data_IF_221326419878
#
_entry.id   IF_221326419878
#
_cell.length_a   1.000
_cell.length_b   1.000
_cell.length_c   1.000
_cell.angle_alpha   90.00
_cell.angle_beta   90.00
_cell.angle_gamma   90.00
#
_symmetry.space_group_name_H-M   'P 1'
#
loop_
_entity.id
_entity.type
_entity.pdbx_description
1 polymer ?
#
# COMPACT_ATOMS: atom_id res chain seq x y z
N UNK A 1 -12.66 -15.50 -17.45
CA UNK A 1 -11.69 -15.76 -18.05
C UNK A 1 -11.56 -14.57 -18.98
N UNK A 2 -12.32 -14.15 -20.00
CA UNK A 2 -11.63 -12.96 -20.96
C UNK A 2 -11.67 -11.54 -20.50
N UNK A 3 -12.99 -11.41 -19.26
CA UNK A 3 -13.18 -10.27 -18.37
C UNK A 3 -11.75 -9.78 -17.72
N UNK A 4 -11.41 -10.66 -17.28
CA UNK A 4 -10.58 -10.74 -16.25
C UNK A 4 -9.00 -10.35 -16.61
N UNK A 5 -9.02 -10.84 -17.79
CA UNK A 5 -7.49 -10.87 -18.70
C UNK A 5 -7.87 -9.45 -18.86
N UNK A 6 -8.76 -8.72 -19.08
CA UNK A 6 -8.62 -7.27 -19.89
C UNK A 6 -8.93 -6.51 -18.57
N UNK A 7 -9.35 -6.44 -17.53
CA UNK A 7 -9.65 -5.97 -16.07
C UNK A 7 -7.92 -5.92 -15.89
N UNK A 8 -7.08 -6.91 -15.24
CA UNK A 8 -6.01 -7.33 -15.09
C UNK A 8 -4.89 -5.91 -16.12
N UNK A 9 -5.09 -6.56 -17.63
CA UNK A 9 -4.77 -5.22 -18.51
C UNK A 9 -4.68 -4.15 -17.96
N UNK A 10 -5.65 -3.24 -17.52
CA UNK A 10 -6.56 -1.79 -17.26
C UNK A 10 -5.61 -1.66 -15.85
N UNK A 11 -5.66 -2.23 -15.09
CA UNK A 11 -4.31 -2.48 -13.74
C UNK A 11 -3.44 -2.05 -13.66
N UNK A 12 -2.95 -2.77 -14.76
CA UNK A 12 -1.12 -2.92 -15.60
C UNK A 12 -0.95 -1.93 -15.94
N UNK A 13 -2.12 -1.05 -17.15
CA UNK A 13 -1.57 0.31 -17.57
C UNK A 13 -1.76 1.56 -16.60
N UNK A 14 -2.66 1.44 -15.55
CA UNK A 14 -2.81 2.47 -14.53
C UNK A 14 -1.20 2.50 -13.89
N UNK A 15 -1.20 1.51 -13.50
CA UNK A 15 0.58 1.23 -12.75
C UNK A 15 1.71 1.51 -14.05
N UNK A 16 1.48 1.46 -14.94
CA UNK A 16 2.35 1.75 -15.76
C UNK A 16 2.60 2.97 -16.12
N UNK A 17 1.48 3.97 -16.08
CA UNK A 17 0.50 5.21 -16.36
C UNK A 17 1.01 5.91 -15.21
N UNK A 18 1.21 5.42 -14.06
CA UNK A 18 1.69 6.14 -12.57
C UNK A 18 3.32 5.83 -12.78
N UNK A 19 4.08 5.21 -13.11
CA UNK A 19 5.07 5.04 -13.09
C UNK A 19 5.80 6.19 -14.22
N UNK A 20 5.37 6.20 -15.53
CA UNK A 20 5.60 7.05 -16.43
C UNK A 20 5.68 8.37 -15.93
N UNK A 21 4.50 9.17 -15.74
CA UNK A 21 3.97 10.47 -15.07
C UNK A 21 4.83 11.03 -14.21
N UNK A 22 5.24 10.09 -12.80
CA UNK A 22 5.92 10.37 -11.78
C UNK A 22 7.67 10.57 -12.20
N UNK A 23 8.18 9.75 -13.41
CA UNK A 23 8.86 9.53 -14.33
C UNK A 23 9.38 11.06 -14.80
N UNK A 24 8.34 11.64 -14.93
CA UNK A 24 7.93 12.68 -16.16
C UNK A 24 8.36 14.04 -14.79
N UNK A 25 7.83 14.07 -13.52
CA UNK A 25 8.20 14.98 -12.71
C UNK A 25 9.77 15.06 -12.43
N UNK A 26 9.36 16.82 -12.15
CA UNK A 26 10.60 17.25 -11.25
C UNK A 26 11.63 16.18 -10.18
N UNK A 27 12.98 16.39 -10.63
CA UNK A 27 13.28 15.96 -9.18
C UNK A 27 13.05 16.42 -7.92
N UNK A 28 12.76 17.38 -7.91
CA UNK A 28 12.77 18.65 -6.84
C UNK A 28 11.52 17.80 -5.87
N UNK A 29 10.01 18.35 -6.92
CA UNK A 29 8.97 17.98 -6.45
C UNK A 29 8.80 16.60 -5.84
N UNK A 30 9.77 15.59 -6.86
CA UNK A 30 9.44 14.27 -6.45
C UNK A 30 9.95 13.75 -5.09
N UNK A 31 11.17 14.78 -4.40
CA UNK A 31 11.71 14.67 -3.09
C UNK A 31 11.57 15.35 -2.00
N UNK A 32 10.02 16.61 -2.33
CA UNK A 32 10.00 17.14 -1.83
C UNK A 32 8.43 16.47 -1.39
N UNK A 33 7.68 15.66 -2.13
CA UNK A 33 6.79 14.81 -1.60
C UNK A 33 7.04 13.83 -0.89
N UNK A 34 8.15 13.07 -1.19
CA UNK A 34 8.46 11.97 -0.33
C UNK A 34 9.04 12.20 0.71
N UNK A 35 9.56 13.30 1.18
CA UNK A 35 10.27 14.52 2.46
C UNK A 35 8.42 14.63 3.47
N UNK A 36 7.26 15.24 2.71
CA UNK A 36 6.36 15.38 3.01
C UNK A 36 5.85 14.12 4.25
N UNK A 37 6.19 13.04 3.20
CA UNK A 37 5.32 11.68 3.31
C UNK A 37 6.01 11.31 4.90
N UNK A 38 7.61 11.19 4.42
CA UNK A 38 8.13 11.41 6.16
C UNK A 38 8.37 11.60 7.26
N UNK A 39 8.09 13.10 7.33
CA UNK A 39 7.79 13.70 8.03
C UNK A 39 6.11 13.66 8.64
N UNK A 40 5.38 13.23 8.04
CA UNK A 40 3.78 12.48 8.24
C UNK A 40 3.89 11.76 8.77
N UNK A 41 4.75 10.28 8.74
CA UNK A 41 5.12 9.24 9.43
C UNK A 41 5.64 9.46 10.58
N UNK A 42 6.66 10.62 11.01
CA UNK A 42 6.62 11.21 12.72
C UNK A 42 5.86 11.70 13.29
N UNK A 43 4.23 12.28 12.71
CA UNK A 43 3.73 12.39 13.35
C UNK A 43 2.72 11.70 14.10
N UNK A 44 2.92 10.38 13.41
CA UNK A 44 1.72 8.96 13.87
C UNK A 44 2.23 8.74 15.62
N UNK A 45 1.10 8.36 16.06
CA UNK A 45 0.83 7.79 17.75
C UNK A 45 1.94 6.86 17.33
N UNK A 46 2.71 6.37 18.51
CA UNK A 46 3.59 4.92 18.54
C UNK A 46 2.53 3.79 19.07
N UNK A 47 1.33 4.22 19.11
CA UNK A 47 0.24 2.97 19.55
C UNK A 47 -0.46 2.81 18.33
N UNK A 48 -0.33 2.07 17.63
CA UNK A 48 -1.18 1.03 16.04
C UNK A 48 -2.59 2.16 15.88
N UNK A 49 -2.79 1.94 14.36
CA UNK A 49 -3.88 2.38 13.90
C UNK A 49 -5.05 2.45 14.43
N UNK A 50 -6.14 2.90 14.78
CA UNK A 50 -7.50 2.56 15.43
C UNK A 50 -7.78 1.37 14.42
N UNK A 51 -8.48 0.86 15.22
CA UNK A 51 -9.05 -0.83 14.76
C UNK A 51 -9.80 -0.38 12.89
N UNK A 52 -9.27 -0.83 11.81
CA UNK A 52 -10.04 -0.15 10.59
C UNK A 52 -10.95 -0.82 10.16
N UNK A 53 -11.43 -2.40 10.58
CA UNK A 53 -12.67 -2.82 10.37
C UNK A 53 -13.86 -3.07 11.68
N UNK A 54 -13.44 -2.09 12.33
CA UNK A 54 -14.76 -1.88 13.75
C UNK A 54 -15.39 -0.44 13.46
N UNK A 55 -14.50 1.05 12.93
CA UNK A 55 -15.53 1.84 12.40
C UNK A 55 -14.10 2.47 11.98
N UNK A 56 -14.53 2.48 10.13
CA UNK A 56 -14.22 2.84 9.38
C UNK A 56 -13.48 5.08 10.09
N UNK A 57 -12.59 4.95 9.05
CA UNK A 57 -11.81 6.61 9.37
C UNK A 57 -12.75 7.22 9.22
N UNK A 58 -13.22 8.59 10.36
CA UNK A 58 -13.99 9.22 10.03
C UNK A 58 -12.97 10.75 8.48
N UNK A 59 -13.39 9.71 7.34
CA UNK A 59 -12.82 10.72 6.05
C UNK A 59 -13.12 12.14 6.03
N UNK A 60 -14.01 12.68 7.03
CA UNK A 60 -14.69 14.23 6.48
C UNK A 60 -13.46 15.17 7.95
N UNK A 61 -12.58 14.00 8.98
CA UNK A 61 -11.86 14.70 9.40
C UNK A 61 -10.80 15.14 8.98
N UNK A 62 -10.44 16.93 9.46
CA UNK A 62 -9.02 17.24 9.20
C UNK A 62 -7.43 16.40 8.96
N UNK A 63 -7.71 15.80 9.71
CA UNK A 63 -6.64 14.42 9.71
C UNK A 63 -6.36 13.31 8.69
N UNK A 64 -7.45 13.27 8.35
CA UNK A 64 -7.89 12.42 7.09
C UNK A 64 -7.48 12.85 5.66
N UNK A 65 -8.06 14.03 5.52
CA UNK A 65 -7.95 14.92 4.59
C UNK A 65 -6.62 15.19 4.36
N UNK A 66 -5.54 15.62 5.76
CA UNK A 66 -4.02 15.71 5.70
C UNK A 66 -3.50 14.93 4.88
N UNK A 67 -3.71 13.38 5.05
CA UNK A 67 -3.17 12.05 5.21
C UNK A 67 -3.63 11.82 3.18
N UNK A 68 -4.88 11.83 2.62
CA UNK A 68 -5.12 11.82 1.70
C UNK A 68 -4.03 12.90 0.49
N UNK A 69 -4.12 14.20 1.38
CA UNK A 69 -3.16 15.09 0.27
C UNK A 69 -1.74 15.22 0.62
N UNK A 70 -1.08 13.99 0.64
CA UNK A 70 0.15 13.58 0.24
C UNK A 70 0.37 12.36 -0.13
N UNK A 71 1.34 12.24 -1.14
CA UNK A 71 1.45 11.27 -2.25
C UNK A 71 0.64 11.55 -3.13
N UNK A 72 -0.25 12.59 -3.72
CA UNK A 72 -1.66 12.73 -4.35
C UNK A 72 -1.67 13.85 -5.75
N UNK A 73 -0.27 13.90 -5.72
CA UNK A 73 0.03 14.79 -7.15
C UNK A 73 -0.44 14.10 -7.99
N UNK A 74 -0.34 12.42 -8.11
CA UNK A 74 -1.13 11.37 -9.21
C UNK A 74 -1.84 10.38 -8.65
N UNK A 75 -3.10 10.48 -9.29
CA UNK A 75 -3.43 8.75 -8.78
C UNK A 75 -2.97 7.49 -9.28
N UNK A 76 -2.44 6.26 -8.94
CA UNK A 76 -2.66 6.16 -7.63
C UNK A 76 -1.48 7.08 -6.87
N UNK A 77 -0.75 6.88 -5.30
CA UNK A 77 -0.08 7.56 -4.95
C UNK A 77 1.23 6.63 -4.88
N UNK A 78 0.92 4.68 -5.08
CA UNK A 78 2.24 4.01 -5.51
C UNK A 78 1.92 2.97 -6.06
N UNK A 79 3.04 2.20 -6.41
CA UNK A 79 2.74 0.55 -7.30
C UNK A 79 3.41 0.24 -6.33
N UNK A 80 3.01 -1.51 -6.28
CA UNK A 80 3.23 -2.71 -5.47
C UNK A 80 3.75 -3.90 -6.63
N UNK A 81 5.23 -4.76 -6.61
CA UNK A 81 5.41 -5.48 -7.47
C UNK A 81 5.60 -6.50 -6.04
N UNK A 82 5.11 -7.63 -6.91
CA UNK A 82 6.10 -9.14 -6.46
C UNK A 82 5.61 -10.04 -7.51
N UNK A 83 6.87 -9.92 -8.22
CA UNK A 83 7.05 -10.70 -9.60
C UNK A 83 6.66 -12.15 -9.23
N UNK A 84 7.05 -12.78 -7.96
CA UNK A 84 7.24 -14.33 -8.30
C UNK A 84 5.67 -15.13 -7.93
N UNK A 85 4.85 -13.83 -7.72
CA UNK A 85 3.44 -14.43 -7.50
C UNK A 85 2.30 -13.31 -8.26
N UNK A 86 3.37 -12.97 -9.62
CA UNK A 86 2.64 -11.77 -10.13
C UNK A 86 1.71 -11.04 -10.18
N UNK A 87 2.18 -10.12 -8.70
CA UNK A 87 1.11 -8.88 -8.65
C UNK A 87 2.01 -7.85 -9.13
N UNK A 88 1.65 -7.11 -9.78
CA UNK A 88 1.85 -5.64 -9.96
C UNK A 88 0.59 -4.81 -10.31
N UNK A 89 0.31 -3.96 -9.28
CA UNK A 89 -0.89 -3.57 -8.89
C UNK A 89 -0.80 -1.76 -9.04
N UNK A 90 -1.33 -0.95 -8.98
CA UNK A 90 -1.73 0.55 -8.17
C UNK A 90 -2.53 0.10 -6.77
N UNK A 91 -1.56 1.46 -6.16
CA UNK A 91 -1.97 1.60 -4.54
C UNK A 91 -2.85 2.95 -4.56
N UNK A 92 -3.95 2.96 -3.39
CA UNK A 92 -4.25 4.27 -3.50
C UNK A 92 -4.61 4.59 -2.26
N UNK A 93 -4.99 5.64 -1.49
CA UNK A 93 -4.96 5.59 -0.18
C UNK A 93 -5.67 5.43 0.34
N UNK A 94 -6.53 4.71 1.36
CA UNK A 94 -7.52 4.00 2.24
C UNK A 94 -7.87 2.74 2.04
N UNK A 95 -8.57 2.17 2.11
CA UNK A 95 -9.45 0.83 2.31
C UNK A 95 -10.87 0.98 2.08
N UNK A 96 -11.48 1.53 1.74
CA UNK A 96 -13.04 1.81 1.27
C UNK A 96 -12.92 0.88 0.25
N UNK A 97 -14.52 0.22 0.09
CA UNK A 97 -15.15 -0.96 -0.57
C UNK A 97 -14.18 -0.43 -2.35
N UNK A 98 -14.86 1.22 -2.13
CA UNK A 98 -14.38 1.67 -3.51
C UNK A 98 -12.70 1.27 -3.82
N UNK A 99 -11.67 1.73 -3.07
CA UNK A 99 -10.34 1.54 -3.23
C UNK A 99 -10.09 -0.26 -3.42
N UNK A 100 -10.69 -0.85 -2.65
CA UNK A 100 -10.38 -2.18 -2.97
C UNK A 100 -11.02 -2.97 -4.27
N UNK A 101 -11.44 -2.40 -4.75
CA UNK A 101 -12.32 -3.09 -6.02
C UNK A 101 -11.35 -2.66 -7.06
N UNK A 102 -10.46 -1.82 -7.22
CA UNK A 102 -9.75 -1.36 -8.10
C UNK A 102 -8.45 -1.04 -7.95
N UNK A 103 -7.84 -1.37 -6.84
CA UNK A 103 -6.40 -1.80 -6.37
C UNK A 103 -6.06 -1.69 -5.07
N UNK A 104 -4.72 -1.87 -4.85
CA UNK A 104 -4.22 -2.31 -3.59
C UNK A 104 -4.93 -0.74 -2.24
N UNK A 105 -5.32 -0.90 -1.10
CA UNK A 105 -5.78 0.38 -0.88
C UNK A 105 -4.44 0.12 0.58
N UNK A 106 -3.66 1.59 0.86
CA UNK A 106 -2.61 1.85 1.59
C UNK A 106 -3.84 1.98 2.86
N UNK A 107 -3.81 1.24 4.32
CA UNK A 107 -3.77 1.55 5.58
C UNK A 107 -3.88 2.65 6.19
N UNK A 108 -5.01 3.39 6.68
CA UNK A 108 -5.11 4.58 7.33
C UNK A 108 -4.74 4.48 8.66
N UNK A 109 -3.61 5.71 9.08
CA UNK A 109 -3.18 5.23 10.50
C UNK A 109 -2.11 4.36 10.61
N UNK A 110 -1.55 3.88 9.78
CA UNK A 110 -0.20 3.29 9.65
C UNK A 110 0.72 3.96 8.74
N UNK A 111 2.07 4.25 9.02
CA UNK A 111 3.20 4.89 7.88
C UNK A 111 2.62 4.49 6.90
N UNK A 112 2.79 6.19 5.82
CA UNK A 112 2.83 5.59 4.18
C UNK A 112 3.90 5.44 4.05
N UNK A 113 4.17 4.43 2.93
CA UNK A 113 5.26 3.57 2.41
C UNK A 113 6.27 4.09 1.83
N UNK A 114 7.05 4.63 2.35
CA UNK A 114 8.28 5.60 2.12
C UNK A 114 9.35 5.09 2.70
N UNK A 115 9.55 4.06 3.60
CA UNK A 115 10.45 3.72 4.65
C UNK A 115 10.46 4.78 5.74
N UNK A 116 11.66 3.56 6.58
CA UNK A 116 12.42 4.25 7.62
C UNK A 116 12.10 3.40 8.82
N UNK A 117 13.17 3.99 9.39
CA UNK A 117 13.53 2.90 10.62
C UNK A 117 11.78 2.85 11.35
N UNK A 118 11.77 2.51 12.53
CA UNK A 118 10.47 2.74 13.25
C UNK A 118 8.88 2.66 12.15
N UNK A 119 9.43 2.45 10.63
CA UNK A 119 7.72 2.66 10.20
C UNK A 119 7.60 1.68 9.89
N UNK A 120 5.91 1.26 10.24
CA UNK A 120 5.76 0.15 9.67
C UNK A 120 4.37 0.73 8.84
N UNK A 121 4.14 0.50 7.32
CA UNK A 121 3.33 0.55 6.51
C UNK A 121 2.77 -0.86 6.17
N UNK A 122 1.16 -0.50 5.74
CA UNK A 122 -0.18 -1.45 5.84
C UNK A 122 -0.40 -1.37 4.41
N UNK A 123 -0.24 -1.77 2.89
CA UNK A 123 -1.14 -2.37 2.36
C UNK A 123 -2.01 -3.75 2.10
N UNK A 124 -3.08 -3.36 1.50
CA UNK A 124 -4.58 -4.75 1.56
C UNK A 124 -5.02 -4.84 0.74
N UNK A 125 -5.43 -6.03 -0.23
CA UNK A 125 -5.71 -5.90 -1.38
C UNK A 125 -6.78 -7.12 -1.24
N UNK A 126 -7.46 -7.24 -1.82
CA UNK A 126 -8.93 -8.24 -2.05
C UNK A 126 -8.66 -9.45 -2.50
N UNK A 127 -9.24 -10.54 -2.42
CA UNK A 127 -9.26 -11.84 -2.99
C UNK A 127 -10.56 -11.95 -3.43
N UNK A 128 -10.28 -12.92 -4.42
CA UNK A 128 -11.43 -13.40 -4.74
C UNK A 128 -13.00 -12.93 -5.67
N UNK A 129 -12.14 -11.64 -6.17
CA UNK A 129 -12.75 -10.99 -6.79
C UNK A 129 -13.34 -11.87 -8.64
N UNK A 130 -14.59 -11.71 -8.82
CA UNK A 130 -15.02 -12.70 -9.71
C UNK A 130 -14.09 -12.04 -11.32
N UNK A 131 -13.58 -10.66 -11.40
CA UNK A 131 -13.22 -10.15 -12.15
C UNK A 131 -11.83 -9.22 -12.34
N UNK A 132 -11.10 -9.49 -11.13
CA UNK A 132 -9.71 -8.74 -11.01
C UNK A 132 -8.67 -9.84 -10.42
N UNK A 133 -7.54 -10.05 -10.65
CA UNK A 133 -6.33 -10.85 -9.99
C UNK A 133 -5.81 -9.79 -9.10
N UNK A 134 -6.24 -9.71 -7.58
CA UNK A 134 -5.75 -9.00 -6.98
C UNK A 134 -4.43 -9.31 -6.08
N UNK A 135 -4.68 -9.80 -5.04
CA UNK A 135 -3.94 -10.09 -3.79
C UNK A 135 -4.09 -12.05 -3.61
N UNK A 136 -4.34 -12.42 -4.92
CA UNK A 136 -5.39 -14.14 -4.98
C UNK A 136 -3.86 -14.74 -5.00
N UNK A 137 -2.90 -14.59 -5.60
CA UNK A 137 -1.87 -14.65 -5.38
C UNK A 137 -0.70 -14.45 -4.10
N UNK A 138 -0.91 -13.98 -3.43
CA UNK A 138 -0.25 -13.50 -2.41
C UNK A 138 0.22 -15.02 -1.16
N UNK A 139 -1.01 -15.61 -1.27
CA UNK A 139 -1.00 -16.33 -0.01
C UNK A 139 0.51 -18.01 -0.74
N UNK A 140 0.89 -17.88 -1.94
CA UNK A 140 1.88 -18.26 -2.75
C UNK A 140 3.45 -17.90 -2.54
N UNK A 141 3.09 -16.83 -1.65
CA UNK A 141 4.64 -16.06 -1.25
C UNK A 141 5.73 -16.40 -0.12
N UNK A 142 6.54 -16.94 -0.27
CA UNK A 142 7.36 -17.52 0.66
C UNK A 142 8.33 -16.58 1.37
N UNK A 143 8.84 -17.22 2.35
CA UNK A 143 10.10 -16.28 3.28
C UNK A 143 11.40 -16.58 2.45
N UNK A 144 11.92 -14.95 1.75
CA UNK A 144 12.48 -15.26 1.00
C UNK A 144 12.57 -14.26 0.12
N UNK A 145 11.21 -13.97 -0.21
CA UNK A 145 10.73 -13.72 -1.85
C UNK A 145 10.98 -12.22 -1.62
N UNK A 146 11.20 -11.40 -2.86
CA UNK A 146 11.18 -10.00 -2.35
C UNK A 146 10.06 -9.23 -3.19
N UNK A 147 9.50 -8.07 -2.77
CA UNK A 147 8.53 -7.59 -3.74
C UNK A 147 9.17 -5.71 -3.73
N UNK A 148 8.58 -4.86 -4.24
CA UNK A 148 9.01 -3.62 -4.36
C UNK A 148 7.62 -2.72 -4.12
N UNK A 149 7.84 -1.64 -3.34
CA UNK A 149 6.96 -0.71 -3.59
C UNK A 149 7.77 0.97 -3.91
N UNK A 150 7.31 0.97 -5.26
CA UNK A 150 7.15 2.59 -6.27
C UNK A 150 6.96 3.48 -5.83
N UNK A 151 7.59 4.44 -5.17
CA UNK A 151 6.47 5.30 -4.18
C UNK A 151 7.34 7.00 -5.23
N UNK A 152 6.77 7.61 -5.60
CA UNK A 152 7.30 9.14 -6.29
C UNK A 152 8.97 8.67 -7.09
N UNK A 153 9.15 7.72 -7.62
CA UNK A 153 9.95 6.90 -8.45
C UNK A 153 11.08 6.48 -7.68
N UNK A 154 10.83 6.36 -6.50
CA UNK A 154 11.93 5.70 -5.75
C UNK A 154 11.02 3.99 -5.45
N UNK A 155 11.81 3.55 -5.72
CA UNK A 155 11.62 1.44 -5.67
C UNK A 155 12.13 1.85 -4.32
N UNK A 156 11.22 0.92 -2.93
CA UNK A 156 11.35 0.35 -2.07
C UNK A 156 11.38 -1.25 -1.76
N UNK A 157 12.94 -1.59 -1.84
CA UNK A 157 12.19 -3.41 -1.74
C UNK A 157 12.40 -4.35 -0.33
N UNK A 158 11.75 -5.02 -0.18
CA UNK A 158 11.54 -5.39 0.87
C UNK A 158 11.07 -6.74 0.79
N UNK A 159 11.95 -8.00 1.85
CA UNK A 159 12.08 -9.16 1.45
C UNK A 159 10.84 -9.76 2.70
N UNK A 160 10.44 -10.75 2.71
CA UNK A 160 9.20 -11.42 3.36
C UNK A 160 10.27 -12.42 4.34
N UNK A 161 10.09 -11.81 5.54
CA UNK A 161 10.62 -12.44 6.69
C UNK A 161 9.36 -13.40 7.67
N UNK A 162 8.01 -12.98 7.51
CA UNK A 162 7.17 -14.06 8.19
C UNK A 162 5.95 -13.55 7.27
N UNK A 163 5.07 -14.78 7.49
CA UNK A 163 3.88 -15.35 6.31
C UNK A 163 2.87 -15.99 7.62
N UNK A 164 1.71 -14.98 7.89
CA UNK A 164 0.98 -15.51 9.32
C UNK A 164 -0.52 -15.52 8.86
N UNK A 165 -1.31 -16.45 9.19
CA UNK A 165 -2.66 -16.00 9.30
C UNK A 165 -3.28 -15.93 10.42
N UNK A 166 -3.95 -14.63 10.94
CA UNK A 166 -4.30 -13.78 11.84
C UNK A 166 -5.81 -13.69 11.66
N UNK A 167 -6.30 -13.72 12.95
CA UNK A 167 -7.67 -13.16 13.04
C UNK A 167 -7.75 -12.20 12.93
N UNK A 168 -8.93 -11.17 12.81
CA UNK A 168 -9.14 -9.84 12.60
C UNK A 168 -8.89 -8.74 13.67
N UNK A 169 -9.14 -9.69 15.57
CA UNK A 169 -8.72 -9.21 16.20
C UNK A 169 -7.65 -8.91 16.94
N UNK A 170 -5.78 -9.39 15.74
CA UNK A 170 -4.82 -9.39 15.88
C UNK A 170 -3.98 -8.30 15.55
N UNK A 171 -4.58 -7.65 15.54
CA UNK A 171 -4.08 -5.73 15.41
C UNK A 171 -2.75 -5.65 15.61
N UNK A 172 -2.24 -6.19 16.91
CA UNK A 172 -1.05 -5.85 17.25
C UNK A 172 0.22 -6.22 16.34
N UNK A 173 -0.13 -6.62 15.32
CA UNK A 173 0.88 -7.23 14.63
C UNK A 173 1.26 -6.59 13.30
N UNK A 174 0.46 -5.23 13.16
CA UNK A 174 0.91 -4.69 12.20
C UNK A 174 1.46 -3.02 12.85
N UNK A 175 2.03 -3.07 14.62
CA UNK A 175 2.33 -1.79 15.24
C UNK A 175 4.07 -1.75 14.61
N UNK A 176 4.27 -0.42 14.93
CA UNK A 176 6.24 -0.27 14.15
C UNK A 176 6.51 -0.82 15.27
N UNK A 177 8.02 -1.44 15.00
CA UNK A 177 8.89 -1.56 15.80
C UNK A 177 10.27 -1.05 15.54
N UNK A 178 10.98 -0.71 16.94
CA UNK A 178 11.73 0.18 17.01
C UNK A 178 12.88 -0.31 16.39
N UNK A 179 13.65 0.35 15.26
CA UNK A 179 15.06 0.36 14.73
C UNK A 179 14.35 -0.76 13.43
N UNK A 180 13.60 -1.00 13.25
CA UNK A 180 12.68 -1.54 11.52
C UNK A 180 12.03 -0.62 10.75
N UNK A 181 12.34 -1.12 9.31
CA UNK A 181 11.65 -0.87 8.73
C UNK A 181 10.57 -1.77 7.78
N UNK A 182 9.24 -1.77 8.01
CA UNK A 182 8.54 -2.70 8.20
C UNK A 182 7.48 -2.40 7.29
N UNK A 183 6.55 -3.42 6.21
CA UNK A 183 5.85 -3.32 5.40
C UNK A 183 5.25 -4.78 5.39
N UNK A 184 3.81 -4.55 5.31
CA UNK A 184 2.97 -5.56 5.38
C UNK A 184 1.79 -5.81 4.57
N UNK A 185 1.93 -6.97 3.86
CA UNK A 185 0.76 -7.44 2.68
C UNK A 185 -0.22 -7.91 3.19
N UNK A 186 -1.62 -7.31 3.17
CA UNK A 186 -3.16 -8.42 3.97
C UNK A 186 -3.76 -8.39 2.63
N UNK A 187 -4.48 -9.94 2.84
CA UNK A 187 -5.22 -9.92 2.05
C UNK A 187 -6.64 -11.13 3.28
N UNK A 188 -7.84 -10.80 2.69
CA UNK A 188 -8.68 -12.09 3.07
C UNK A 188 -8.50 -13.74 2.53
N UNK A 189 -8.33 -14.46 3.29
CA UNK A 189 -8.45 -15.78 2.70
C UNK A 189 -9.89 -16.63 3.23
#
# INVERSE_FOLDING_TARGET
VVLTYYKNLEQQRIADKYSAEVAALPSEQKYAEFARARAYNETLPEVGAPDPWLNGPDTDSPQYKEYESILSLMLPMARVRAPSVGIDLPVYHGTSTSVLSHGVGHLYGTALPVGGEGSHSVLTGHTGLATLTMFDNLTHMKNGDVFTVEVMGKPLAYKVTSIEKVLPSEIDRIEPVEGKDLLTLVTCT
#
